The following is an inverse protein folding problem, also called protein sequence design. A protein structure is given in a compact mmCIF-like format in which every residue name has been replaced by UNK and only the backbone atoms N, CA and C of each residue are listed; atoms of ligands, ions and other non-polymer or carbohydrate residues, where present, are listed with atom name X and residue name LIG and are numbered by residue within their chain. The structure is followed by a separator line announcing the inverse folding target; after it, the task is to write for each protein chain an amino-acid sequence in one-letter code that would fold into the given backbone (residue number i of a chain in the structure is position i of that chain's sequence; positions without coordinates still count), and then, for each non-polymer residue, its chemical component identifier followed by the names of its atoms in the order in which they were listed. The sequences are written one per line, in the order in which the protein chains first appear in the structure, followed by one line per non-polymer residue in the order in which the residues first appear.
data_IF_418016982740
#
_entry.id   IF_418016982740
#
_cell.length_a   1.000
_cell.length_b   1.000
_cell.length_c   1.000
_cell.angle_alpha   90.00
_cell.angle_beta   90.00
_cell.angle_gamma   90.00
#
_symmetry.space_group_name_H-M   'P 1'
#
loop_
_entity.id
_entity.type
_entity.pdbx_description
1 polymer ?
#
# COMPACT_ATOMS: atom_id res chain seq x y z
N UNK A 1 -9.57 4.77 -6.74
CA UNK A 1 -8.79 3.81 -7.17
C UNK A 1 -8.99 3.22 -5.51
N UNK A 2 -8.60 3.38 -4.12
CA UNK A 2 -8.51 2.39 -3.37
C UNK A 2 -9.51 2.74 -2.44
N UNK A 3 -10.85 3.62 -2.66
CA UNK A 3 -12.09 3.57 -2.25
C UNK A 3 -12.88 2.47 -2.37
N UNK A 4 -12.55 1.87 -3.67
CA UNK A 4 -13.24 0.49 -3.89
C UNK A 4 -12.78 -0.85 -3.44
N UNK A 5 -11.60 -0.75 -2.45
CA UNK A 5 -11.19 -1.88 -1.58
C UNK A 5 -12.19 -1.92 -0.55
N UNK A 6 -12.65 -0.32 0.02
CA UNK A 6 -13.65 -0.03 1.17
C UNK A 6 -14.80 -0.47 1.06
N UNK A 7 -15.19 -0.18 -0.44
CA UNK A 7 -17.02 0.10 -0.96
C UNK A 7 -17.65 -1.57 -0.81
N UNK A 8 -18.49 -1.59 -0.21
CA UNK A 8 -19.64 -2.50 0.37
C UNK A 8 -18.57 -3.38 0.85
N UNK A 9 -17.72 -3.34 1.93
CA UNK A 9 -16.91 -3.94 2.72
C UNK A 9 -17.02 -3.10 4.25
N UNK A 10 -18.27 -3.29 4.99
CA UNK A 10 -17.92 -3.31 6.57
C UNK A 10 -16.79 -3.68 7.41
N UNK A 11 -16.27 -4.95 7.28
CA UNK A 11 -15.31 -5.45 7.81
C UNK A 11 -13.54 -4.65 7.46
N UNK A 12 -13.79 -4.43 6.33
CA UNK A 12 -12.29 -3.30 6.11
C UNK A 12 -12.25 -1.89 6.30
N UNK A 13 -13.82 -1.07 6.27
CA UNK A 13 -13.66 -0.04 6.95
C UNK A 13 -13.74 -0.09 8.01
N UNK A 14 -14.37 -0.83 8.76
CA UNK A 14 -13.77 -1.09 10.61
C UNK A 14 -12.49 -1.43 10.90
N UNK A 15 -12.23 -2.42 10.72
CA UNK A 15 -10.60 -2.41 10.34
C UNK A 15 -9.54 -1.24 10.46
N UNK A 16 -10.01 -0.45 9.35
CA UNK A 16 -9.16 0.76 9.19
C UNK A 16 -9.45 2.15 9.82
N UNK A 17 -11.07 2.37 9.90
CA UNK A 17 -10.97 3.56 10.06
C UNK A 17 -11.32 3.77 11.66
N UNK A 18 -11.81 2.45 12.34
CA UNK A 18 -12.14 2.75 14.19
C UNK A 18 -11.08 2.80 14.79
N UNK A 19 -9.90 3.28 14.47
CA UNK A 19 -8.98 3.27 15.16
C UNK A 19 -8.97 4.85 15.73
N UNK A 20 -9.54 5.07 16.62
CA UNK A 20 -9.71 6.16 17.48
C UNK A 20 -9.30 6.33 19.36
N UNK A 21 -8.93 7.42 19.05
CA UNK A 21 -8.16 7.62 20.56
C UNK A 21 -9.17 8.63 21.61
N UNK A 22 -9.19 7.59 23.18
CA UNK A 22 -9.69 8.81 23.85
C UNK A 22 -8.92 10.04 24.32
N UNK A 23 -7.35 10.53 24.02
CA UNK A 23 -6.51 11.23 24.32
C UNK A 23 -6.75 11.98 23.87
N UNK A 24 -7.49 12.38 22.67
CA UNK A 24 -7.98 13.85 22.02
C UNK A 24 -7.35 13.46 20.24
N UNK A 25 -7.72 13.95 19.62
CA UNK A 25 -7.38 13.66 18.09
C UNK A 25 -6.17 13.39 17.62
N UNK A 26 -5.03 13.95 17.93
CA UNK A 26 -3.58 13.42 17.61
C UNK A 26 -3.61 11.96 17.65
N UNK A 27 -3.31 11.37 18.67
CA UNK A 27 -3.97 9.93 18.85
C UNK A 27 -4.55 8.96 18.18
N UNK A 28 -5.49 9.46 16.95
CA UNK A 28 -5.89 8.78 16.01
C UNK A 28 -5.18 7.90 15.19
N UNK A 29 -5.63 6.83 14.91
CA UNK A 29 -4.24 5.90 14.22
C UNK A 29 -4.85 5.83 12.46
N UNK A 30 -4.34 5.14 11.66
CA UNK A 30 -5.03 4.71 10.40
C UNK A 30 -6.02 5.50 9.74
N UNK A 31 -6.82 5.07 9.40
CA UNK A 31 -7.87 5.83 8.44
C UNK A 31 -8.86 6.90 9.57
N UNK A 32 -8.66 6.66 10.68
CA UNK A 32 -9.62 7.12 11.96
C UNK A 32 -8.64 8.24 11.71
N UNK A 33 -7.50 8.43 11.74
CA UNK A 33 -6.48 10.21 11.78
C UNK A 33 -6.89 10.97 10.63
N UNK A 34 -7.08 9.94 9.67
CA UNK A 34 -7.22 10.78 8.28
C UNK A 34 -8.37 11.44 8.14
N UNK A 35 -9.58 10.60 8.72
CA UNK A 35 -10.51 10.91 8.84
C UNK A 35 -11.00 11.71 9.52
N UNK A 36 -11.00 12.41 10.57
CA UNK A 36 -10.62 13.51 11.76
C UNK A 36 -10.30 14.55 11.40
N UNK A 37 -8.79 14.48 10.73
CA UNK A 37 -8.18 15.60 10.19
C UNK A 37 -8.78 16.19 9.22
N UNK A 38 -9.17 15.51 8.13
CA UNK A 38 -9.52 15.79 6.92
C UNK A 38 -11.05 16.39 7.14
N UNK A 39 -11.81 16.05 8.24
CA UNK A 39 -13.19 16.24 8.37
C UNK A 39 -13.07 18.11 9.10
N UNK A 40 -12.25 18.01 9.53
CA UNK A 40 -12.34 19.71 10.75
C UNK A 40 -11.37 20.44 9.20
N UNK A 41 -10.53 20.13 8.30
CA UNK A 41 -10.05 21.10 7.80
C UNK A 41 -10.93 21.42 6.46
N UNK A 42 -11.64 20.07 6.20
CA UNK A 42 -12.91 20.73 5.33
C UNK A 42 -14.54 20.65 5.66
N UNK A 43 -14.57 21.31 6.90
CA UNK A 43 -15.95 21.35 7.64
C UNK A 43 -17.25 22.04 7.38
N UNK A 44 -17.19 22.48 5.91
CA UNK A 44 -18.01 23.10 5.26
C UNK A 44 -18.39 21.86 4.05
N UNK A 45 -17.79 20.50 3.87
CA UNK A 45 -18.21 19.41 2.93
C UNK A 45 -18.16 18.44 3.53
N UNK A 46 -17.12 18.13 4.83
CA UNK A 46 -17.50 16.95 5.14
C UNK A 46 -18.25 17.13 6.39
N UNK A 47 -19.28 17.71 7.13
CA UNK A 47 -19.84 18.06 8.27
C UNK A 47 -20.74 17.17 8.13
N UNK A 48 -21.68 17.52 6.95
CA UNK A 48 -22.85 16.97 6.80
C UNK A 48 -23.12 15.50 6.82
N UNK A 49 -21.62 14.89 6.30
CA UNK A 49 -21.48 13.54 6.01
C UNK A 49 -21.12 12.37 7.21
N UNK A 50 -21.12 13.29 8.20
CA UNK A 50 -20.66 12.51 9.24
C UNK A 50 -21.67 11.64 10.42
N UNK A 51 -21.56 10.81 10.46
CA UNK A 51 -22.69 10.30 10.81
C UNK A 51 -22.41 9.40 12.06
N UNK A 52 -23.30 9.88 12.99
CA UNK A 52 -23.57 10.17 14.67
C UNK A 52 -24.33 9.18 15.52
N UNK A 53 -23.49 7.78 16.04
CA UNK A 53 -24.49 7.26 16.74
C UNK A 53 -26.05 7.52 17.73
N UNK A 54 -25.85 8.55 18.47
CA UNK A 54 -26.71 9.31 19.02
C UNK A 54 -27.85 10.43 17.89
N UNK A 55 -28.82 10.72 18.98
CA UNK A 55 -29.76 11.53 18.05
C UNK A 55 -29.29 12.41 17.33
N UNK A 56 -28.63 13.46 18.11
CA UNK A 56 -28.14 14.86 17.73
C UNK A 56 -26.74 14.85 17.08
N UNK A 57 -26.40 15.41 15.70
CA UNK A 57 -24.88 15.72 15.56
C UNK A 57 -24.03 16.43 16.29
N UNK A 58 -22.45 16.13 16.48
CA UNK A 58 -21.85 17.13 16.97
C UNK A 58 -21.48 18.09 15.93
N UNK A 59 -21.66 19.50 16.62
CA UNK A 59 -20.99 20.36 15.79
C UNK A 59 -19.84 20.76 15.71
N UNK A 60 -18.87 21.46 14.78
CA UNK A 60 -17.49 21.45 14.62
C UNK A 60 -16.66 22.09 15.50
N UNK A 61 -17.62 23.15 16.27
CA UNK A 61 -16.70 23.62 17.40
C UNK A 61 -17.00 22.80 18.49
N UNK A 62 -18.01 22.39 18.78
CA UNK A 62 -17.76 21.27 19.82
C UNK A 62 -16.93 20.41 19.66
N UNK A 63 -16.93 19.68 18.58
CA UNK A 63 -15.89 18.71 18.85
C UNK A 63 -14.19 18.71 18.13
N UNK A 64 -14.38 19.93 18.21
CA UNK A 64 -12.53 20.92 18.10
C UNK A 64 -12.48 21.35 19.64
N UNK A 65 -12.98 21.68 20.44
CA UNK A 65 -12.76 21.72 22.28
C UNK A 65 -12.71 19.89 22.63
N UNK A 66 -13.97 19.03 22.16
CA UNK A 66 -13.74 17.90 22.71
C UNK A 66 -13.85 16.84 21.70
N UNK A 67 -12.33 15.90 21.25
CA UNK A 67 -12.10 15.50 20.06
C UNK A 67 -12.80 14.10 20.50
N UNK A 68 -12.60 13.40 21.92
CA UNK A 68 -13.31 12.47 22.08
C UNK A 68 -14.46 11.82 21.40
N UNK A 69 -15.27 12.63 21.03
CA UNK A 69 -16.78 12.53 20.18
C UNK A 69 -16.68 12.11 19.05
N UNK A 70 -15.66 11.68 18.24
CA UNK A 70 -15.28 10.79 17.17
C UNK A 70 -15.33 9.27 17.36
N UNK A 71 -15.09 8.80 19.05
CA UNK A 71 -16.04 7.42 19.36
C UNK A 71 -17.24 7.34 19.20
N UNK A 72 -17.92 8.40 19.11
CA UNK A 72 -19.52 8.40 18.91
C UNK A 72 -19.59 8.35 17.77
N UNK A 73 -19.03 8.47 16.65
CA UNK A 73 -18.87 8.30 15.17
C UNK A 73 -19.81 6.76 15.14
N UNK A 74 -20.97 6.73 13.62
CA UNK A 74 -21.01 5.74 13.17
C UNK A 74 -19.97 5.36 12.08
N UNK A 75 -18.90 4.93 12.48
CA UNK A 75 -17.68 4.92 10.88
C UNK A 75 -18.18 4.24 10.00
N UNK A 76 -18.50 3.09 9.92
CA UNK A 76 -19.43 2.34 8.66
C UNK A 76 -20.15 3.39 7.67
N UNK A 77 -20.97 3.80 8.82
CA UNK A 77 -22.23 5.09 7.89
C UNK A 77 -21.43 5.81 7.38
N UNK A 78 -20.10 6.37 7.99
CA UNK A 78 -19.72 7.91 7.10
C UNK A 78 -19.06 7.65 6.77
N UNK A 79 -17.93 6.27 6.13
CA UNK A 79 -16.96 6.29 5.59
C UNK A 79 -18.19 5.92 3.87
N UNK A 80 -19.18 5.01 3.75
CA UNK A 80 -20.42 4.75 2.91
C UNK A 80 -20.33 6.16 2.46
N UNK A 81 -20.64 6.86 3.36
CA UNK A 81 -21.15 8.60 2.78
C UNK A 81 -19.97 9.39 2.09
N UNK A 82 -18.47 8.99 2.39
CA UNK A 82 -17.53 9.99 2.13
C UNK A 82 -16.99 8.69 0.85
N UNK A 83 -17.67 7.62 1.03
CA UNK A 83 -17.56 7.06 -0.59
C UNK A 83 -18.34 7.87 -1.62
N UNK A 84 -19.68 8.20 -1.44
CA UNK A 84 -20.78 8.46 -2.64
C UNK A 84 -20.03 10.21 -2.36
N UNK A 85 -19.96 11.13 -1.42
CA UNK A 85 -20.46 12.71 -1.44
C UNK A 85 -18.91 12.74 -1.13
N UNK A 86 -18.04 12.53 -0.86
CA UNK A 86 -16.63 13.24 -0.79
C UNK A 86 -15.58 12.47 -1.25
N UNK A 87 -15.62 12.68 -2.74
CA UNK A 87 -14.09 12.08 -3.72
C UNK A 87 -13.04 12.80 -3.09
N UNK A 88 -12.96 13.45 -2.74
CA UNK A 88 -11.61 14.34 -2.69
C UNK A 88 -10.85 13.87 -1.71
N UNK A 89 -11.95 13.65 -0.32
CA UNK A 89 -11.15 12.57 1.13
C UNK A 89 -9.69 11.68 0.29
N UNK A 90 -10.28 10.82 -0.62
CA UNK A 90 -9.46 9.63 -1.40
C UNK A 90 -8.33 9.73 -2.07
N UNK A 91 -8.68 11.38 -2.55
CA UNK A 91 -6.80 11.83 -3.32
C UNK A 91 -6.26 12.66 -2.16
N UNK A 92 -6.85 12.64 -0.57
CA UNK A 92 -6.48 14.00 -0.14
C UNK A 92 -5.03 13.71 0.92
N UNK A 93 -4.02 14.44 0.94
CA UNK A 93 -2.67 14.66 1.64
C UNK A 93 -3.08 13.55 2.98
N UNK A 94 -3.95 13.87 4.03
CA UNK A 94 -4.93 12.85 5.43
C UNK A 94 -4.70 11.56 5.32
N UNK A 95 -5.16 11.28 3.86
CA UNK A 95 -5.56 9.72 3.44
C UNK A 95 -4.32 9.13 2.45
N UNK A 96 -3.60 9.76 1.88
CA UNK A 96 -1.81 8.92 1.77
C UNK A 96 -1.24 8.64 3.35
N UNK A 97 -1.14 9.78 3.94
CA UNK A 97 -0.28 9.94 5.32
C UNK A 97 -0.45 9.10 5.80
N UNK A 98 -1.88 8.58 5.97
CA UNK A 98 -2.37 7.55 6.79
C UNK A 98 -1.94 5.43 5.89
N UNK A 99 -1.52 5.85 5.06
CA UNK A 99 -1.21 4.62 4.21
C UNK A 99 0.27 4.52 3.97
N UNK A 100 0.91 5.23 4.46
CA UNK A 100 2.51 5.53 4.39
C UNK A 100 3.13 4.71 5.09
N UNK A 101 2.39 3.83 6.15
CA UNK A 101 3.20 2.90 6.67
C UNK A 101 3.53 1.32 6.38
N UNK A 102 2.30 1.28 5.25
CA UNK A 102 2.08 0.03 4.06
C UNK A 102 1.57 -0.90 5.22
N UNK A 103 0.79 -0.61 6.38
CA UNK A 103 0.02 -1.46 7.09
C UNK A 103 -1.36 -2.09 6.78
N UNK A 104 -1.77 -1.09 5.74
CA UNK A 104 -3.12 -1.69 4.90
C UNK A 104 -3.12 -2.91 4.01
N UNK A 105 -1.81 -3.02 3.49
CA UNK A 105 -1.84 -4.02 2.90
C UNK A 105 -1.52 -5.70 3.93
N UNK A 106 -1.50 -5.63 4.79
CA UNK A 106 -1.27 -6.96 5.77
C UNK A 106 -3.15 -7.20 6.02
N UNK A 107 -3.98 -6.33 5.65
CA UNK A 107 -5.46 -6.35 5.86
C UNK A 107 -6.16 -7.30 5.20
N UNK A 108 -5.85 -7.26 3.93
CA UNK A 108 -5.91 -7.88 2.88
C UNK A 108 -4.60 -8.30 2.32
N UNK A 109 -3.79 -8.91 2.30
CA UNK A 109 -2.62 -8.97 1.57
C UNK A 109 -2.77 -9.91 0.06
N UNK A 110 -3.65 -10.92 0.40
CA UNK A 110 -4.19 -11.37 -1.24
C UNK A 110 -4.79 -10.64 -2.37
N UNK A 111 -5.64 -9.61 -2.05
CA UNK A 111 -6.75 -8.52 -2.56
C UNK A 111 -5.22 -7.59 -2.65
N UNK A 112 -4.43 -7.38 -2.19
CA UNK A 112 -3.20 -5.86 -2.82
C UNK A 112 -2.35 -6.78 -3.99
N UNK A 113 -2.24 -7.80 -3.39
CA UNK A 113 -1.11 -8.64 -4.43
C UNK A 113 -2.36 -9.46 -5.68
N UNK A 114 -3.34 -8.87 -6.07
CA UNK A 114 -4.19 -9.19 -7.31
C UNK A 114 -4.66 -8.36 -8.21
N UNK A 115 -4.35 -7.09 -6.94
CA UNK A 115 -4.69 -6.05 -7.23
C UNK A 115 -3.60 -4.63 -8.06
N UNK A 116 -2.50 -5.35 -7.62
CA UNK A 116 -0.88 -4.72 -7.96
C UNK A 116 -0.59 -5.50 -9.63
N UNK A 117 -0.81 -7.01 -9.40
CA UNK A 117 -1.17 -8.06 -10.48
C UNK A 117 -1.66 -7.05 -11.60
N UNK A 118 -2.86 -7.16 -11.35
CA UNK A 118 -3.72 -5.84 -12.24
C UNK A 118 -3.63 -5.11 -12.79
N UNK A 119 -2.53 -4.27 -12.17
CA UNK A 119 -2.10 -2.99 -12.51
C UNK A 119 -1.02 -3.23 -13.37
N UNK A 120 -0.21 -4.27 -13.22
CA UNK A 120 1.24 -4.46 -14.11
C UNK A 120 0.64 -5.21 -15.16
N UNK A 121 0.00 -6.20 -15.39
CA UNK A 121 -0.28 -6.98 -16.34
C UNK A 121 -1.68 -6.54 -17.34
N UNK A 122 -2.94 -6.50 -16.72
CA UNK A 122 -3.81 -5.57 -17.31
C UNK A 122 -4.12 -4.39 -17.67
N UNK A 123 -3.70 -3.53 -16.76
CA UNK A 123 -3.23 -1.97 -16.93
C UNK A 123 -1.86 -1.58 -17.46
N UNK A 124 -1.07 -2.19 -17.45
CA UNK A 124 0.37 -1.58 -18.19
C UNK A 124 0.79 -0.45 -17.34
N UNK A 125 0.61 -0.41 -16.16
CA UNK A 125 1.10 0.45 -15.17
C UNK A 125 2.79 0.34 -14.61
N UNK A 126 3.10 1.74 -15.73
CA UNK A 126 4.55 1.80 -15.91
C UNK A 126 4.96 2.21 -14.29
N UNK A 127 4.62 2.86 -13.83
CA UNK A 127 4.70 3.44 -12.58
C UNK A 127 4.84 2.73 -11.72
N UNK A 128 3.86 1.48 -11.52
CA UNK A 128 3.91 0.03 -11.06
C UNK A 128 5.06 -0.79 -10.84
N UNK A 129 5.49 -1.10 -12.73
CA UNK A 129 6.60 -1.08 -13.21
C UNK A 129 8.07 -1.38 -12.26
N UNK A 130 7.99 0.26 -12.58
CA UNK A 130 9.17 0.95 -12.18
C UNK A 130 9.53 1.10 -10.30
N UNK A 131 8.81 0.92 -9.68
CA UNK A 131 8.93 1.04 -8.16
C UNK A 131 8.78 -0.46 -7.79
N UNK A 132 8.11 -1.88 -8.19
CA UNK A 132 8.62 -3.08 -8.74
C UNK A 132 10.30 -3.17 -8.62
N UNK A 133 10.33 -2.61 -10.10
CA UNK A 133 12.29 -2.97 -10.15
C UNK A 133 12.95 -2.34 -9.55
N UNK A 134 12.89 -1.47 -9.13
CA UNK A 134 13.81 -0.37 -8.30
C UNK A 134 13.59 -1.02 -6.70
N UNK A 135 12.68 -1.95 -6.37
CA UNK A 135 12.55 -2.78 -5.07
C UNK A 135 13.88 -3.99 -5.34
N UNK A 136 13.49 -4.92 -6.76
CA UNK A 136 14.07 -6.13 -6.87
C UNK A 136 15.19 -5.63 -6.77
N UNK A 137 15.97 -4.50 -6.90
CA UNK A 137 17.44 -4.08 -7.79
C UNK A 137 17.73 -3.55 -5.97
N UNK A 138 17.30 -3.07 -5.69
CA UNK A 138 17.40 -3.09 -3.97
C UNK A 138 17.71 -4.31 -2.80
N UNK A 139 16.58 -5.13 -2.98
CA UNK A 139 16.79 -6.17 -2.80
C UNK A 139 18.62 -6.99 -2.99
N UNK A 140 18.45 -8.02 -2.00
CA UNK A 140 19.87 -8.83 -2.05
C UNK A 140 19.42 -10.09 -2.85
N UNK A 141 19.69 -9.90 -4.10
CA UNK A 141 19.30 -11.42 -5.27
C UNK A 141 19.50 -12.87 -4.11
N UNK A 142 20.15 -12.51 -3.50
CA UNK A 142 20.76 -14.13 -2.77
C UNK A 142 18.96 -14.55 -1.91
N UNK A 143 18.27 -13.30 -1.14
CA UNK A 143 17.04 -13.70 -0.32
C UNK A 143 16.07 -13.81 -1.14
N UNK A 144 16.28 -13.32 -2.69
CA UNK A 144 14.59 -13.31 -4.05
C UNK A 144 15.39 -15.00 -3.99
N UNK A 145 16.64 -14.83 -4.19
CA UNK A 145 16.86 -16.20 -5.02
C UNK A 145 16.70 -17.82 -4.04
N UNK A 146 16.79 -17.82 -3.11
CA UNK A 146 16.51 -18.45 -1.95
C UNK A 146 14.89 -19.09 -1.95
N UNK A 147 14.32 -17.41 -1.84
CA UNK A 147 12.32 -17.76 -2.07
C UNK A 147 11.94 -18.63 -3.03
N UNK A 148 12.68 -17.89 -4.15
CA UNK A 148 12.36 -18.70 -5.56
C UNK A 148 12.63 -20.43 -5.71
N UNK A 149 13.48 -20.44 -5.18
CA UNK A 149 13.86 -21.96 -4.81
C UNK A 149 13.05 -23.09 -3.61
N UNK A 150 13.27 -22.15 -3.27
CA UNK A 150 11.61 -22.67 -2.36
C UNK A 150 10.12 -23.31 -3.22
N UNK A 151 9.96 -22.34 -4.38
CA UNK A 151 8.99 -22.10 -4.81
C UNK A 151 8.92 -23.15 -6.24
N UNK A 152 9.94 -23.21 -6.68
CA UNK A 152 10.41 -22.84 -8.40
C UNK A 152 11.21 -24.40 -8.42
N UNK A 153 11.52 -24.84 -8.99
CA UNK A 153 12.30 -26.03 -9.49
C UNK A 153 13.78 -25.14 -10.03
N UNK A 154 14.64 -26.18 -10.02
CA UNK A 154 15.94 -25.67 -10.73
C UNK A 154 15.86 -25.20 -11.82
N UNK A 155 15.45 -25.83 -12.57
CA UNK A 155 14.89 -24.79 -14.12
C UNK A 155 13.64 -23.86 -14.49
N UNK A 156 13.00 -23.77 -13.57
CA UNK A 156 12.23 -23.09 -13.88
C UNK A 156 12.90 -21.62 -13.17
N UNK A 157 13.42 -21.87 -11.99
CA UNK A 157 14.35 -20.73 -11.44
C UNK A 157 15.17 -20.23 -12.20
N UNK A 158 15.98 -20.81 -12.75
CA UNK A 158 17.44 -20.12 -13.92
C UNK A 158 16.36 -19.72 -15.04
N UNK A 159 15.18 -20.37 -15.93
CA UNK A 159 14.72 -19.44 -16.46
C UNK A 159 14.16 -17.91 -15.93
N UNK A 160 13.79 -17.76 -15.01
CA UNK A 160 13.38 -16.76 -13.97
C UNK A 160 14.52 -15.72 -14.21
N UNK A 161 15.44 -16.41 -13.78
CA UNK A 161 16.57 -15.14 -13.73
C UNK A 161 17.56 -15.31 -14.39
N UNK A 162 17.33 -15.68 -15.65
CA UNK A 162 17.59 -15.08 -17.13
C UNK A 162 16.57 -13.95 -17.23
N UNK A 163 15.62 -14.26 -17.42
CA UNK A 163 14.50 -13.15 -17.81
C UNK A 163 14.85 -11.78 -16.65
N UNK A 164 14.93 -12.11 -15.54
CA UNK A 164 15.20 -10.97 -14.44
C UNK A 164 16.42 -10.10 -15.02
N UNK A 165 17.55 -11.02 -15.52
CA UNK A 165 18.72 -10.40 -15.69
C UNK A 165 18.85 -9.74 -17.27
N UNK A 166 18.50 -10.11 -18.21
CA UNK A 166 17.48 -9.49 -19.58
C UNK A 166 17.04 -8.17 -19.07
N UNK A 167 15.98 -8.32 -18.10
CA UNK A 167 15.30 -7.16 -17.90
C UNK A 167 15.84 -5.99 -17.08
N UNK A 168 16.91 -5.76 -15.99
CA UNK A 168 17.83 -5.38 -15.34
C UNK A 168 18.77 -4.98 -16.31
N UNK A 169 19.59 -5.49 -16.92
CA UNK A 169 20.49 -5.51 -18.16
C UNK A 169 20.50 -4.43 -18.95
N UNK A 170 18.87 -4.60 -19.30
CA UNK A 170 18.60 -2.97 -20.72
C UNK A 170 17.81 -1.98 -19.95
N UNK A 171 17.49 -1.98 -18.38
CA UNK A 171 17.62 -1.11 -17.90
C UNK A 171 18.21 -0.30 -17.07
N UNK A 172 19.40 -0.89 -16.60
CA UNK A 172 20.89 0.33 -16.18
C UNK A 172 21.43 1.02 -16.71
N UNK A 173 21.80 2.60 -16.89
CA UNK A 173 22.96 2.87 -17.32
C UNK A 173 24.13 2.35 -16.80
N UNK A 174 25.57 2.64 -17.44
CA UNK A 174 26.38 1.92 -17.34
C UNK A 174 27.15 2.50 -15.81
N UNK A 175 26.63 2.46 -14.79
CA UNK A 175 27.33 3.34 -13.84
C UNK A 175 28.48 2.54 -13.52
N UNK A 176 29.69 3.47 -13.26
CA UNK A 176 30.91 2.98 -13.32
C UNK A 176 31.06 2.06 -11.67
N UNK A 177 31.89 1.04 -11.82
CA UNK A 177 32.13 -0.35 -10.92
C UNK A 177 32.87 0.18 -10.17
N UNK A 178 32.30 0.58 -8.85
CA UNK A 178 32.94 0.87 -7.66
C UNK A 178 32.92 0.11 -6.57
N UNK A 179 31.42 -0.05 -6.59
CA UNK A 179 30.58 -0.82 -5.48
C UNK A 179 30.35 -2.34 -5.86
N UNK A 180 30.81 -3.38 -5.24
CA UNK A 180 30.07 -4.77 -4.12
C UNK A 180 28.87 -5.16 -4.60
N UNK A 181 28.32 -4.96 -6.11
CA UNK A 181 27.36 -5.35 -6.79
C UNK A 181 27.62 -6.59 -8.04
N UNK A 182 28.52 -6.74 -7.79
CA UNK A 182 28.88 -7.56 -9.45
C UNK A 182 29.08 -9.66 -9.14
N UNK A 183 28.63 -9.52 -7.71
CA UNK A 183 27.94 -11.25 -7.41
C UNK A 183 27.48 -11.69 -8.25
N UNK A 184 26.49 -11.09 -8.87
CA UNK A 184 25.72 -11.59 -9.78
C UNK A 184 25.87 -11.78 -10.62
N UNK A 185 26.97 -10.98 -11.46
CA UNK A 185 27.64 -11.40 -12.96
C UNK A 185 28.29 -12.51 -12.46
N UNK A 186 29.12 -12.59 -11.67
CA UNK A 186 30.31 -13.03 -11.00
C UNK A 186 29.67 -14.42 -10.94
N UNK A 187 28.16 -14.91 -10.40
CA UNK A 187 27.82 -15.74 -9.72
C UNK A 187 27.15 -16.93 -10.98
N UNK A 188 26.43 -15.93 -12.08
CA UNK A 188 26.01 -16.05 -13.14
C UNK A 188 27.22 -16.61 -14.09
N UNK A 189 28.27 -16.27 -14.43
CA UNK A 189 29.34 -16.34 -15.32
C UNK A 189 29.95 -17.59 -14.61
N UNK A 190 30.06 -18.11 -14.30
CA UNK A 190 30.64 -18.98 -13.16
C UNK A 190 29.45 -20.89 -13.10
N UNK A 191 28.42 -20.57 -13.57
CA UNK A 191 27.41 -21.64 -13.57
C UNK A 191 27.48 -21.79 -15.55
N UNK A 192 27.71 -20.94 -16.11
CA UNK A 192 27.76 -21.00 -17.59
C UNK A 192 29.02 -21.92 -17.78
N UNK A 193 30.00 -22.26 -17.53
CA UNK A 193 31.33 -22.73 -17.10
C UNK A 193 31.08 -24.29 -16.77
N UNK A 194 29.76 -24.67 -15.93
CA UNK A 194 29.36 -25.79 -15.77
C UNK A 194 28.44 -26.67 -16.88
N UNK A 195 28.58 -26.37 -17.81
CA UNK A 195 27.85 -27.48 -18.82
C UNK A 195 28.73 -28.95 -18.97
N UNK A 196 28.88 -29.39 -18.17
CA UNK A 196 29.52 -30.67 -18.12
C UNK A 196 28.96 -31.43 -16.76
N UNK A 197 27.31 -31.48 -16.87
CA UNK A 197 27.08 -32.79 -16.24
C UNK A 197 26.66 -34.04 -17.48
N UNK A 198 27.70 -34.84 -16.74
CA UNK A 198 27.31 -35.93 -17.31
C UNK A 198 26.28 -36.85 -16.53
#
# INVERSE_FOLDING_TARGET
MLEKFFAGNPKLIMQWFSIFANGGGLDHKKGAKALSQFAFVNRDICWEELEWKGKHGQSPAVVATKPHYFLDLNVQRTVENFLDNVPEFWSSTEFAESLRDGDILFIDTKYFVEFFVGLMYKEDSRDVWEVISQFLMNESFSFLCNSLLITLGDRELFTVLELLHIYLSMNMEPVDFGNSSCWLEFALSRFNDCESFD
#
